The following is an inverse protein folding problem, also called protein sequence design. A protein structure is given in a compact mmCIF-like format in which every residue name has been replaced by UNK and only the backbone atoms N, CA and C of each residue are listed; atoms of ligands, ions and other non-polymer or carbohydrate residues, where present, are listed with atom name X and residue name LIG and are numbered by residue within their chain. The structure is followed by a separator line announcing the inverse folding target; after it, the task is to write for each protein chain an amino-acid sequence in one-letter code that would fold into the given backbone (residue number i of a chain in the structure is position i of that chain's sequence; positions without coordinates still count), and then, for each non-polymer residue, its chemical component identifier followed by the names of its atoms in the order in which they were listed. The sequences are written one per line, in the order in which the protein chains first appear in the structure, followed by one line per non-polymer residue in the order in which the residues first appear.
data_IF_620528943524
#
_entry.id   IF_620528943524
#
_cell.length_a   1.000
_cell.length_b   1.000
_cell.length_c   1.000
_cell.angle_alpha   90.00
_cell.angle_beta   90.00
_cell.angle_gamma   90.00
#
_symmetry.space_group_name_H-M   'P 1'
#
loop_
_entity.id
_entity.type
_entity.pdbx_description
1 polymer ?
#
# COMPACT_ATOMS: atom_id res chain seq x y z
N UNK A 1 19.43 22.15 1.02
CA UNK A 1 19.16 21.54 2.16
C UNK A 1 18.62 20.02 1.86
N UNK A 2 19.74 19.29 2.12
CA UNK A 2 19.01 17.41 1.88
C UNK A 2 17.73 16.99 3.29
N UNK A 3 16.81 16.76 2.72
CA UNK A 3 15.80 15.65 3.12
C UNK A 3 16.45 14.45 3.38
N UNK A 4 16.83 14.09 4.67
CA UNK A 4 17.12 12.35 4.48
C UNK A 4 18.13 12.74 3.94
N UNK A 5 18.05 11.31 3.45
CA UNK A 5 19.60 10.64 2.39
C UNK A 5 19.30 10.86 0.74
N UNK A 6 18.51 11.46 0.57
CA UNK A 6 17.69 11.38 -0.79
C UNK A 6 18.46 13.36 -1.64
N UNK A 7 19.45 13.33 -2.67
CA UNK A 7 20.21 13.95 -3.59
C UNK A 7 20.27 13.95 -4.54
N UNK A 8 20.59 14.45 -5.12
CA UNK A 8 20.78 14.92 -6.73
C UNK A 8 22.45 15.03 -7.01
N UNK A 9 23.00 14.37 -8.00
CA UNK A 9 24.19 14.11 -8.24
C UNK A 9 24.40 15.19 -9.49
N UNK A 10 25.91 15.80 -9.91
CA UNK A 10 26.14 16.46 -10.77
C UNK A 10 25.52 16.46 -12.22
N UNK A 11 24.76 15.60 -12.20
CA UNK A 11 24.36 15.24 -13.77
C UNK A 11 22.93 15.17 -13.53
N UNK A 12 22.28 15.77 -12.63
CA UNK A 12 20.54 15.70 -12.09
C UNK A 12 20.03 14.20 -12.13
N UNK A 13 20.74 13.16 -11.66
CA UNK A 13 20.63 12.24 -11.19
C UNK A 13 20.10 11.63 -9.88
N UNK A 14 18.74 11.73 -9.42
CA UNK A 14 18.94 11.53 -7.86
C UNK A 14 19.82 10.38 -6.97
N UNK A 15 20.11 10.32 -6.37
CA UNK A 15 21.10 9.78 -5.44
C UNK A 15 20.36 9.59 -3.98
N UNK A 16 20.42 8.23 -3.78
CA UNK A 16 19.96 7.81 -1.92
C UNK A 16 21.53 7.70 -1.06
N UNK A 17 22.16 7.82 -0.19
CA UNK A 17 23.07 7.78 0.35
C UNK A 17 24.29 7.73 -0.08
N UNK A 18 24.29 8.79 -1.09
CA UNK A 18 25.53 9.22 -2.12
C UNK A 18 25.37 8.18 -3.54
N UNK A 19 24.69 7.18 -3.82
CA UNK A 19 24.19 6.15 -4.37
C UNK A 19 23.24 6.43 -5.52
N UNK A 20 24.03 6.25 -7.02
CA UNK A 20 23.07 7.03 -7.87
C UNK A 20 21.53 6.11 -7.77
N UNK A 21 20.21 6.52 -8.30
CA UNK A 21 19.05 5.64 -8.76
C UNK A 21 19.19 4.58 -9.81
N UNK A 22 20.36 4.81 -10.92
CA UNK A 22 20.32 3.61 -11.38
C UNK A 22 21.04 2.26 -10.95
N UNK A 23 22.16 3.00 -10.45
CA UNK A 23 22.69 1.42 -9.76
C UNK A 23 22.29 1.27 -8.48
N UNK A 24 21.53 2.14 -7.94
CA UNK A 24 20.51 0.95 -6.62
C UNK A 24 19.77 0.16 -7.49
N UNK A 25 18.77 0.79 -8.36
CA UNK A 25 18.03 -0.52 -9.54
C UNK A 25 18.46 -1.98 -9.75
N UNK A 26 19.92 -1.47 -10.14
CA UNK A 26 20.07 -2.53 -10.85
C UNK A 26 20.68 -3.33 -9.53
N UNK A 27 21.51 -3.03 -8.98
CA UNK A 27 21.73 -3.90 -7.45
C UNK A 27 20.54 -4.55 -7.02
N UNK A 28 19.42 -3.81 -6.47
CA UNK A 28 18.04 -4.25 -6.55
C UNK A 28 17.91 -5.60 -6.77
N UNK A 29 17.85 -5.37 -8.99
CA UNK A 29 17.34 -6.47 -9.36
C UNK A 29 18.23 -7.33 -9.41
N UNK A 30 19.53 -7.64 -9.78
CA UNK A 30 20.58 -8.44 -9.42
C UNK A 30 20.24 -9.41 -8.27
N UNK A 31 20.20 -8.52 -6.95
CA UNK A 31 20.35 -9.10 -5.33
C UNK A 31 19.03 -10.01 -5.28
N UNK A 32 18.04 -9.69 -5.84
CA UNK A 32 16.74 -10.54 -5.91
C UNK A 32 16.53 -11.30 -6.77
N UNK A 33 16.93 -11.44 -7.87
CA UNK A 33 17.50 -12.52 -8.60
C UNK A 33 17.62 -13.41 -8.07
N UNK A 34 18.98 -13.24 -7.65
CA UNK A 34 19.96 -14.26 -7.16
C UNK A 34 19.61 -15.19 -6.28
N UNK A 35 18.71 -14.17 -4.71
CA UNK A 35 18.55 -14.85 -3.60
C UNK A 35 17.36 -15.45 -3.50
N UNK A 36 16.05 -15.00 -4.09
CA UNK A 36 15.08 -15.31 -4.45
C UNK A 36 14.78 -16.55 -5.29
N UNK A 37 15.93 -16.20 -6.20
CA UNK A 37 15.61 -18.02 -7.53
C UNK A 37 16.49 -18.74 -7.00
N UNK A 38 17.59 -18.72 -6.10
CA UNK A 38 17.98 -19.87 -5.52
C UNK A 38 17.37 -20.30 -3.79
N UNK A 39 16.23 -19.10 -3.39
CA UNK A 39 15.47 -19.86 -2.29
C UNK A 39 14.21 -20.85 -3.29
N UNK A 40 14.10 -20.43 -3.99
CA UNK A 40 12.77 -20.75 -5.39
C UNK A 40 12.85 -22.68 -5.48
N UNK A 41 14.14 -23.06 -5.27
CA UNK A 41 14.99 -24.41 -5.65
C UNK A 41 14.80 -24.74 -4.25
N UNK A 42 14.86 -24.87 -3.19
CA UNK A 42 14.65 -25.12 -1.75
C UNK A 42 13.17 -25.31 -1.66
N UNK A 43 13.10 -27.20 -0.57
CA UNK A 43 11.92 -27.20 -0.66
C UNK A 43 11.13 -26.63 0.17
N UNK A 44 9.79 -26.55 0.05
CA UNK A 44 9.36 -25.82 1.26
C UNK A 44 9.11 -26.77 2.41
N UNK A 45 9.01 -25.56 3.46
CA UNK A 45 9.02 -25.86 5.39
C UNK A 45 8.81 -24.41 5.67
N UNK A 46 7.76 -25.58 7.01
CA UNK A 46 7.23 -24.83 8.05
C UNK A 46 7.80 -23.54 9.00
N UNK A 47 7.61 -22.24 8.64
CA UNK A 47 8.44 -21.22 9.19
C UNK A 47 8.36 -21.66 10.58
N UNK A 48 9.83 -21.12 11.05
CA UNK A 48 10.14 -21.24 12.70
C UNK A 48 10.80 -20.37 13.52
N UNK A 49 10.27 -19.73 14.66
CA UNK A 49 10.30 -18.54 15.18
C UNK A 49 11.78 -17.93 15.04
N UNK A 50 12.98 -19.16 14.88
CA UNK A 50 14.24 -18.56 14.46
C UNK A 50 14.50 -18.14 12.90
N UNK A 51 13.48 -18.67 12.05
CA UNK A 51 13.93 -18.12 10.48
C UNK A 51 13.39 -16.32 10.58
N UNK A 52 12.36 -16.03 11.60
CA UNK A 52 12.25 -14.21 11.45
C UNK A 52 13.77 -13.53 11.57
N UNK A 53 14.73 -14.01 12.19
CA UNK A 53 16.33 -13.50 12.62
C UNK A 53 17.19 -13.64 11.56
N UNK A 54 17.17 -14.53 10.68
CA UNK A 54 18.10 -15.31 9.58
C UNK A 54 17.90 -13.70 8.75
N UNK A 55 19.46 -13.72 8.89
CA UNK A 55 19.69 -12.95 7.82
C UNK A 55 20.75 -13.45 6.76
N UNK A 56 20.66 -13.82 5.51
CA UNK A 56 21.40 -14.24 4.70
C UNK A 56 22.29 -13.04 3.61
N UNK A 57 23.65 -13.51 3.47
CA UNK A 57 24.36 -12.05 2.54
C UNK A 57 25.31 -12.72 1.50
N UNK A 58 25.19 -12.11 0.42
CA UNK A 58 25.75 -12.64 -0.86
C UNK A 58 26.89 -11.68 -1.38
N UNK A 59 27.82 -11.07 -1.88
CA UNK A 59 28.70 -10.42 -2.38
C UNK A 59 28.81 -10.46 -3.69
N UNK A 60 28.77 -9.02 -4.51
CA UNK A 60 28.42 -9.23 -6.02
C UNK A 60 29.59 -8.41 -6.50
N UNK A 61 30.60 -8.88 -6.61
CA UNK A 61 31.80 -8.12 -7.59
C UNK A 61 31.39 -7.72 -8.79
N UNK A 62 31.17 -6.50 -9.04
CA UNK A 62 31.28 -6.36 -10.63
C UNK A 62 32.07 -7.15 -12.07
N UNK A 63 33.03 -7.80 -11.23
CA UNK A 63 33.80 -8.78 -12.53
C UNK A 63 32.66 -10.21 -12.55
N UNK A 64 31.96 -10.44 -11.45
CA UNK A 64 31.52 -11.59 -11.41
C UNK A 64 32.15 -12.48 -10.85
N UNK A 65 31.46 -13.61 -10.39
CA UNK A 65 32.12 -14.69 -9.35
C UNK A 65 31.80 -15.99 -10.39
N UNK A 66 31.72 -16.92 -9.90
CA UNK A 66 31.57 -18.49 -10.17
C UNK A 66 30.01 -18.64 -9.60
N UNK A 67 29.40 -17.36 -8.84
CA UNK A 67 28.13 -17.52 -7.95
C UNK A 67 27.26 -16.34 -9.16
N UNK A 68 28.05 -15.39 -9.07
CA UNK A 68 27.26 -13.81 -9.74
C UNK A 68 27.68 -13.72 -10.94
N UNK A 69 26.53 -12.73 -12.03
CA UNK A 69 27.24 -12.92 -13.18
C UNK A 69 28.14 -11.37 -13.06
N UNK A 70 28.80 -10.54 -14.04
CA UNK A 70 29.39 -9.78 -14.23
C UNK A 70 28.60 -8.44 -14.52
N UNK A 71 28.42 -7.52 -13.81
CA UNK A 71 27.80 -6.35 -13.95
C UNK A 71 28.68 -4.56 -13.58
N UNK A 72 27.53 -3.63 -13.88
CA UNK A 72 28.00 -1.94 -14.28
C UNK A 72 28.01 -1.53 -12.93
N UNK A 73 27.41 -2.16 -11.71
CA UNK A 73 26.95 -1.06 -10.49
C UNK A 73 27.34 -0.93 -9.53
N UNK A 74 29.04 -1.25 -9.79
CA UNK A 74 30.16 -1.41 -8.96
C UNK A 74 30.05 -2.43 -7.75
N UNK A 75 30.70 -2.86 -7.28
CA UNK A 75 30.80 -3.65 -6.14
C UNK A 75 30.16 -3.69 -4.89
N UNK A 76 29.02 -4.22 -4.71
CA UNK A 76 28.07 -4.52 -3.55
C UNK A 76 28.04 -5.85 -3.18
N UNK A 77 27.44 -5.41 -1.61
CA UNK A 77 26.60 -6.68 -1.02
C UNK A 77 25.54 -6.63 -0.62
N UNK A 78 24.50 -7.37 -1.19
CA UNK A 78 22.65 -8.02 -0.77
C UNK A 78 22.76 -8.57 0.26
N UNK A 79 22.42 -8.28 0.99
CA UNK A 79 21.03 -8.86 2.50
C UNK A 79 19.92 -9.17 1.99
N UNK A 80 19.41 -10.42 2.39
CA UNK A 80 18.16 -10.51 2.57
C UNK A 80 17.57 -10.75 3.90
N UNK A 81 16.50 -10.30 4.39
CA UNK A 81 16.13 -10.42 5.93
C UNK A 81 15.22 -11.91 5.63
N UNK A 82 15.39 -12.49 7.11
CA UNK A 82 14.09 -13.41 7.10
C UNK A 82 13.53 -14.23 5.85
N UNK A 83 14.45 -14.72 4.85
CA UNK A 83 13.82 -15.30 3.53
C UNK A 83 12.82 -16.43 3.72
N UNK A 84 12.80 -17.10 4.84
CA UNK A 84 11.77 -17.65 4.75
C UNK A 84 10.34 -17.43 4.80
N UNK A 85 10.87 -16.73 5.84
CA UNK A 85 9.11 -16.21 7.01
C UNK A 85 8.52 -15.23 5.21
N UNK A 86 9.57 -14.31 4.84
CA UNK A 86 9.44 -13.51 3.21
C UNK A 86 8.29 -14.34 2.29
N UNK A 87 9.08 -15.60 1.99
CA UNK A 87 8.64 -16.54 1.11
C UNK A 87 7.12 -17.14 1.35
N UNK A 88 6.83 -17.36 2.70
CA UNK A 88 5.64 -17.57 3.22
C UNK A 88 4.64 -16.34 2.91
N UNK A 89 5.31 -15.10 3.16
CA UNK A 89 3.99 -14.03 2.99
C UNK A 89 3.98 -14.23 1.49
N UNK A 90 4.75 -14.07 0.25
CA UNK A 90 4.36 -14.19 -0.99
C UNK A 90 3.39 -15.51 -1.36
N UNK A 91 3.70 -16.89 -0.66
CA UNK A 91 2.80 -17.86 -0.73
C UNK A 91 1.63 -17.49 -0.26
N UNK A 92 1.46 -17.43 0.57
CA UNK A 92 0.12 -16.86 1.36
C UNK A 92 -1.10 -15.94 0.83
N UNK A 93 -0.46 -14.84 -0.16
CA UNK A 93 -0.98 -14.02 -0.66
C UNK A 93 -1.05 -14.51 -2.22
N UNK A 94 -0.65 -15.46 -3.05
CA UNK A 94 -1.12 -15.80 -4.30
C UNK A 94 0.31 -15.78 -4.83
N UNK A 95 1.53 -15.19 -4.40
CA UNK A 95 2.30 -14.39 -5.25
C UNK A 95 3.26 -15.95 -5.76
N UNK A 96 3.89 -16.68 -7.37
CA UNK A 96 4.67 -17.66 -7.16
C UNK A 96 5.75 -16.74 -7.35
N UNK A 97 6.90 -17.33 -7.20
CA UNK A 97 8.22 -17.33 -7.53
C UNK A 97 8.82 -16.60 -8.36
N UNK A 98 8.47 -17.03 -9.96
CA UNK A 98 8.48 -16.70 -11.07
C UNK A 98 7.96 -15.30 -11.45
N UNK A 99 6.74 -14.93 -10.65
CA UNK A 99 5.85 -14.20 -11.26
C UNK A 99 6.69 -12.94 -10.53
N UNK A 100 6.97 -13.03 -8.98
CA UNK A 100 7.97 -12.16 -8.33
C UNK A 100 9.18 -11.65 -8.76
N UNK A 101 9.68 -12.72 -9.69
CA UNK A 101 11.16 -12.56 -9.99
C UNK A 101 10.68 -12.11 -11.46
N UNK A 102 9.64 -12.13 -12.38
CA UNK A 102 9.52 -11.13 -13.12
C UNK A 102 9.51 -9.71 -12.99
N UNK A 103 8.31 -10.05 -12.25
CA UNK A 103 7.82 -8.48 -11.95
C UNK A 103 8.72 -7.25 -11.77
N UNK A 104 9.73 -7.91 -11.02
CA UNK A 104 11.09 -7.16 -10.12
C UNK A 104 11.93 -6.53 -11.08
N UNK A 105 12.57 -8.16 -11.97
CA UNK A 105 13.66 -8.34 -12.33
C UNK A 105 13.92 -7.68 -14.01
N UNK A 106 12.17 -8.29 -14.28
CA UNK A 106 12.68 -8.85 -16.12
C UNK A 106 12.96 -6.97 -16.81
N UNK A 107 11.87 -6.29 -16.16
CA UNK A 107 11.87 -4.70 -16.82
C UNK A 107 12.68 -3.90 -16.17
N UNK A 108 12.82 -2.38 -16.37
CA UNK A 108 13.30 -1.53 -15.47
C UNK A 108 12.37 -1.36 -14.29
N UNK A 109 12.83 -0.69 -13.18
CA UNK A 109 12.12 -0.05 -11.96
C UNK A 109 11.73 1.60 -12.42
N UNK A 110 10.39 1.93 -12.11
CA UNK A 110 10.35 3.21 -12.54
C UNK A 110 10.28 3.82 -11.28
N UNK A 111 11.36 4.96 -10.96
CA UNK A 111 11.46 5.78 -9.98
C UNK A 111 9.86 6.56 -9.72
N UNK A 112 9.48 6.68 -8.76
CA UNK A 112 8.02 7.40 -8.50
C UNK A 112 8.87 9.01 -7.91
N UNK A 113 8.44 10.20 -8.97
CA UNK A 113 8.54 11.53 -8.33
C UNK A 113 7.79 11.59 -7.13
N UNK A 114 8.79 12.17 -5.93
CA UNK A 114 7.95 12.70 -4.89
C UNK A 114 6.87 12.72 -4.21
N UNK A 115 6.93 11.23 -3.90
CA UNK A 115 5.59 10.75 -3.19
C UNK A 115 5.72 11.02 -1.74
N UNK A 116 6.00 12.38 -0.91
CA UNK A 116 5.84 12.25 0.39
C UNK A 116 7.31 13.41 1.09
N UNK A 117 7.18 13.58 1.91
CA UNK A 117 8.25 14.41 2.99
C UNK A 117 9.15 13.33 3.58
N UNK A 118 9.45 12.22 3.12
CA UNK A 118 10.02 11.03 4.22
C UNK A 118 11.55 11.02 3.35
N UNK A 119 11.74 11.56 2.80
CA UNK A 119 13.22 11.52 1.82
C UNK A 119 13.29 10.17 1.85
N UNK A 120 12.61 9.13 1.13
CA UNK A 120 12.80 7.83 0.51
C UNK A 120 12.57 8.30 -0.55
N UNK A 121 13.38 7.06 -1.77
CA UNK A 121 13.37 6.93 -2.83
C UNK A 121 11.72 5.49 -2.93
N UNK A 122 11.44 5.62 -3.83
CA UNK A 122 9.73 5.07 -4.00
C UNK A 122 10.09 4.53 -5.77
N UNK A 123 10.08 3.03 -5.83
CA UNK A 123 10.05 2.54 -7.44
C UNK A 123 9.15 1.68 -7.05
N UNK A 124 8.93 1.37 -8.57
CA UNK A 124 7.18 0.53 -8.83
C UNK A 124 7.90 -0.12 -10.21
N UNK A 125 7.31 -1.56 -9.73
CA UNK A 125 7.46 -2.17 -11.17
C UNK A 125 6.91 -1.69 -12.56
N UNK A 126 6.99 -2.63 -13.64
CA UNK A 126 6.32 -1.66 -14.87
C UNK A 126 5.19 -2.03 -14.88
N UNK A 127 4.31 -3.44 -14.55
CA UNK A 127 3.52 -3.80 -14.68
C UNK A 127 2.80 -3.78 -13.07
N UNK A 128 2.65 -2.53 -12.37
CA UNK A 128 2.15 -2.00 -11.33
C UNK A 128 1.92 -2.70 -10.14
N UNK A 129 2.65 -3.53 -9.88
CA UNK A 129 2.17 -4.97 -9.10
C UNK A 129 3.15 -4.10 -7.63
N UNK A 130 4.12 -4.19 -7.54
CA UNK A 130 4.93 -3.88 -6.55
C UNK A 130 5.60 -2.22 -6.22
N UNK A 131 5.69 -2.46 -4.80
CA UNK A 131 6.16 -0.92 -4.93
C UNK A 131 7.60 -1.47 -3.75
N UNK A 132 8.80 -0.70 -4.18
CA UNK A 132 10.24 -0.61 -3.70
C UNK A 132 10.37 0.92 -2.61
N UNK A 133 10.63 0.43 -1.66
CA UNK A 133 10.82 1.82 -1.02
C UNK A 133 12.03 1.60 -0.17
N UNK A 134 12.82 2.24 -0.28
CA UNK A 134 14.20 2.92 0.79
C UNK A 134 13.71 3.12 2.17
N UNK A 135 13.67 2.45 3.14
CA UNK A 135 13.50 2.70 4.43
C UNK A 135 14.85 2.68 5.12
N UNK A 136 14.57 3.27 6.61
CA UNK A 136 15.86 4.10 7.39
C UNK A 136 15.90 2.78 8.33
N UNK A 137 17.28 2.73 9.11
CA UNK A 137 18.05 1.37 9.86
C UNK A 137 16.92 1.30 10.93
N UNK A 138 16.20 2.21 11.73
CA UNK A 138 15.23 1.88 12.90
C UNK A 138 14.04 1.28 11.80
N UNK A 139 13.36 1.62 10.93
CA UNK A 139 12.28 0.96 10.22
C UNK A 139 12.25 -0.15 9.88
N UNK A 140 13.35 -0.21 9.63
CA UNK A 140 13.61 -1.98 9.14
C UNK A 140 14.31 -3.00 10.23
N UNK A 141 14.73 -2.39 11.30
CA UNK A 141 14.74 -3.15 12.65
C UNK A 141 13.59 -3.47 13.18
N UNK A 142 12.48 -2.30 13.30
CA UNK A 142 11.04 -2.66 13.37
C UNK A 142 10.28 -3.43 13.04
N UNK A 143 10.80 -3.21 11.21
CA UNK A 143 9.83 -4.16 11.15
C UNK A 143 10.36 -5.74 11.33
N UNK A 144 11.64 -6.20 10.87
CA UNK A 144 11.76 -7.57 11.84
C UNK A 144 11.19 -7.61 13.01
N UNK A 145 11.02 -6.66 14.30
CA UNK A 145 10.55 -7.24 15.74
C UNK A 145 9.22 -7.47 15.02
N UNK A 146 8.37 -6.87 14.14
CA UNK A 146 6.33 -6.94 14.13
C UNK A 146 6.74 -8.31 13.22
N UNK A 147 7.50 -8.96 13.04
CA UNK A 147 7.26 -10.23 11.81
C UNK A 147 6.73 -11.38 12.62
N UNK A 148 6.91 -11.46 13.54
CA UNK A 148 6.40 -13.04 14.74
C UNK A 148 4.57 -12.34 14.53
N UNK A 149 4.48 -11.04 15.44
CA UNK A 149 3.30 -10.67 15.14
C UNK A 149 2.34 -10.74 14.12
N UNK A 150 3.01 -10.27 13.02
CA UNK A 150 2.50 -10.11 11.56
C UNK A 150 2.04 -11.37 10.67
N UNK A 151 2.87 -12.42 11.15
CA UNK A 151 3.13 -13.66 11.11
C UNK A 151 1.62 -14.08 11.61
N UNK A 152 1.46 -14.32 12.68
CA UNK A 152 0.54 -14.94 13.70
C UNK A 152 -0.90 -14.01 13.29
N UNK A 153 -0.64 -12.93 13.07
CA UNK A 153 -2.07 -12.22 12.38
C UNK A 153 -2.30 -12.64 11.08
N UNK A 154 -1.86 -13.13 10.55
CA UNK A 154 -1.93 -13.33 8.88
C UNK A 154 -2.33 -14.95 8.89
N UNK A 155 -2.26 -15.75 9.44
CA UNK A 155 -2.13 -17.34 9.37
C UNK A 155 -4.15 -17.29 10.35
N UNK A 156 -4.21 -16.24 11.41
CA UNK A 156 -5.38 -16.44 11.61
C UNK A 156 -6.46 -15.75 10.63
N UNK A 157 -5.88 -14.77 10.18
CA UNK A 157 -6.76 -13.64 9.21
C UNK A 157 -5.91 -13.36 8.20
N UNK A 158 -6.18 -13.62 6.39
CA UNK A 158 -5.64 -13.49 5.62
C UNK A 158 -6.09 -11.99 5.13
N UNK A 159 -6.93 -12.08 5.60
CA UNK A 159 -7.87 -10.65 4.76
C UNK A 159 -7.49 -9.08 5.97
N UNK A 160 -6.45 -8.37 5.50
CA UNK A 160 -5.77 -7.44 5.87
C UNK A 160 -5.52 -6.61 5.02
N UNK A 161 -6.00 -4.87 5.87
CA UNK A 161 -4.98 -4.13 5.26
C UNK A 161 -4.34 -3.32 5.68
N UNK A 162 -3.10 -3.82 6.10
CA UNK A 162 -1.78 -3.62 6.93
C UNK A 162 -1.19 -3.78 5.25
N UNK A 163 -0.44 -2.97 5.63
CA UNK A 163 0.87 -3.28 4.47
C UNK A 163 0.95 -4.64 4.41
N UNK A 164 1.48 -5.12 2.77
CA UNK A 164 1.87 -6.59 2.66
C UNK A 164 3.07 -6.61 2.36
N UNK A 165 3.89 -7.24 3.13
CA UNK A 165 5.43 -7.02 2.68
C UNK A 165 5.83 -8.29 2.39
N UNK A 166 6.83 -7.96 1.39
CA UNK A 166 7.20 -9.89 0.84
C UNK A 166 8.60 -9.72 0.68
N UNK A 167 9.21 -8.82 0.86
CA UNK A 167 10.74 -8.94 0.89
C UNK A 167 11.70 -7.50 1.69
N UNK A 168 12.19 -7.62 2.48
CA UNK A 168 13.32 -6.62 3.24
C UNK A 168 14.59 -7.19 2.66
N UNK A 169 15.03 -6.41 2.02
CA UNK A 169 16.75 -6.15 1.31
C UNK A 169 17.50 -5.16 1.75
N UNK A 170 18.82 -5.21 2.09
CA UNK A 170 19.54 -4.40 2.12
C UNK A 170 21.03 -4.57 1.33
N UNK A 171 21.06 -2.91 0.81
CA UNK A 171 22.23 -3.00 -0.42
C UNK A 171 23.59 -2.30 0.39
N UNK A 172 24.24 -2.78 0.46
CA UNK A 172 25.84 -2.46 1.10
C UNK A 172 26.87 -2.34 -0.11
N UNK A 173 26.42 -0.38 -0.63
CA UNK A 173 27.82 -0.08 -1.41
C UNK A 173 28.23 1.18 -0.78
N UNK A 174 29.72 1.28 -1.69
CA UNK A 174 30.64 2.08 -1.38
C UNK A 174 30.84 2.65 0.64
N UNK A 175 30.43 1.32 1.62
CA UNK A 175 30.06 1.36 2.95
C UNK A 175 28.88 2.47 3.23
N UNK A 176 27.90 2.29 2.59
CA UNK A 176 27.33 2.75 3.26
C UNK A 176 25.79 1.07 2.64
N UNK A 177 24.84 1.57 3.82
CA UNK A 177 23.66 0.45 3.76
C UNK A 177 22.48 1.28 3.78
N UNK A 178 21.56 0.42 2.73
CA UNK A 178 20.56 1.12 1.81
C UNK A 178 19.81 -0.03 2.09
N UNK A 179 18.75 -0.12 2.80
CA UNK A 179 17.76 -0.77 2.68
C UNK A 179 16.06 -0.98 2.33
N UNK A 180 15.53 -2.08 2.08
CA UNK A 180 14.46 -1.42 1.04
C UNK A 180 13.48 -2.19 1.32
N UNK A 181 12.18 -2.16 1.06
CA UNK A 181 11.44 -3.35 1.38
C UNK A 181 10.45 -3.19 -0.05
N UNK A 182 9.81 -4.24 -0.06
CA UNK A 182 9.32 -4.58 -1.32
C UNK A 182 7.62 -5.12 -0.64
N UNK A 183 6.64 -4.17 -1.56
CA UNK A 183 5.49 -4.23 -0.72
C UNK A 183 4.31 -4.48 -2.29
N UNK A 184 3.38 -4.53 -1.43
CA UNK A 184 2.13 -4.53 -2.83
C UNK A 184 1.82 -3.03 -3.05
N UNK A 185 1.48 -2.61 -4.25
CA UNK A 185 1.20 -1.48 -4.57
C UNK A 185 -0.23 -1.15 -4.30
N UNK A 186 -0.91 -0.38 -3.08
CA UNK A 186 -2.38 -0.30 -3.20
C UNK A 186 -2.87 0.42 -4.24
N UNK A 187 -2.32 1.44 -5.19
CA UNK A 187 -2.97 2.62 -6.28
C UNK A 187 -2.27 2.50 -7.75
N UNK A 188 -3.27 1.00 -7.91
CA UNK A 188 -2.40 1.09 -9.72
C UNK A 188 -3.04 1.93 -10.63
N UNK A 189 -1.65 2.01 -11.66
CA UNK A 189 -1.78 3.19 -12.29
C UNK A 189 -2.59 2.99 -13.54
N UNK A 190 -2.63 1.79 -13.66
CA UNK A 190 -4.05 1.17 -14.74
C UNK A 190 -5.01 1.55 -14.59
N UNK A 191 -5.22 1.88 -13.06
CA UNK A 191 -7.14 2.42 -13.03
C UNK A 191 -6.37 3.95 -12.53
N UNK A 192 -7.22 4.69 -13.61
CA UNK A 192 -6.94 6.02 -12.99
C UNK A 192 -8.07 6.82 -11.71
N UNK A 193 -7.34 6.96 -10.46
CA UNK A 193 -8.00 7.55 -9.12
C UNK A 193 -8.16 8.80 -9.66
N UNK A 194 -9.87 8.91 -9.68
CA UNK A 194 -10.09 10.55 -9.42
C UNK A 194 -10.20 11.44 -8.06
N UNK A 195 -10.01 10.84 -7.53
CA UNK A 195 -10.00 11.14 -5.69
C UNK A 195 -8.73 10.07 -5.15
N UNK A 196 -8.13 10.85 -4.53
CA UNK A 196 -7.20 10.25 -3.09
C UNK A 196 -7.20 10.97 -1.71
N UNK A 197 -7.34 9.76 -1.01
CA UNK A 197 -7.33 10.70 0.73
C UNK A 197 -6.17 9.65 1.65
N UNK A 198 -5.38 10.95 2.40
CA UNK A 198 -4.95 9.79 3.70
C UNK A 198 -5.54 10.34 4.67
N UNK A 199 -6.74 9.36 5.39
CA UNK A 199 -7.19 9.79 6.69
C UNK A 199 -6.97 9.39 7.72
N UNK A 200 -6.38 9.61 8.64
CA UNK A 200 -5.81 9.48 10.03
C UNK A 200 -7.11 9.47 11.26
N UNK A 201 -8.44 9.72 11.02
CA UNK A 201 -9.17 10.28 12.10
C UNK A 201 -9.14 11.55 13.23
N UNK A 202 -8.36 12.13 12.66
CA UNK A 202 -8.06 13.22 12.99
C UNK A 202 -8.05 14.72 12.61
N UNK A 203 -8.13 15.91 13.05
CA UNK A 203 -8.73 17.15 12.58
C UNK A 203 -7.59 17.71 12.38
N UNK A 204 -6.75 18.01 13.49
CA UNK A 204 -5.43 18.77 13.44
C UNK A 204 -4.76 19.14 12.29
N UNK A 205 -4.33 20.09 11.65
CA UNK A 205 -3.39 20.63 10.05
C UNK A 205 -3.54 19.07 9.30
N UNK A 206 -5.24 18.87 9.27
CA UNK A 206 -5.75 17.30 8.15
C UNK A 206 -6.42 18.35 7.03
N UNK A 207 -5.45 18.77 6.21
CA UNK A 207 -6.47 19.75 5.24
C UNK A 207 -4.64 19.82 4.44
N UNK A 208 -5.24 19.06 3.43
CA UNK A 208 -4.39 19.14 1.92
C UNK A 208 -3.78 21.21 1.94
N UNK A 209 -2.60 21.00 1.36
CA UNK A 209 -1.58 21.94 1.19
C UNK A 209 -2.27 22.75 -0.22
N UNK A 210 -2.52 23.87 0.16
CA UNK A 210 -2.39 25.28 -1.71
C UNK A 210 -1.66 23.92 -2.56
N UNK A 211 0.07 23.99 -2.50
CA UNK A 211 0.80 23.25 -3.11
C UNK A 211 0.16 21.48 -3.52
N UNK A 212 -0.53 20.86 -2.23
CA UNK A 212 -0.68 19.60 -3.08
C UNK A 212 -1.86 19.78 -3.72
N UNK A 213 -2.87 20.50 -3.68
CA UNK A 213 -3.94 20.82 -4.26
C UNK A 213 -4.02 21.44 -6.05
N UNK A 214 -2.37 21.56 -6.06
CA UNK A 214 -1.85 21.99 -7.49
C UNK A 214 -1.24 21.07 -8.22
N UNK A 215 -1.26 19.83 -7.97
CA UNK A 215 -1.40 18.69 -8.37
C UNK A 215 -2.34 18.24 -9.14
N UNK A 216 -1.93 17.08 -10.21
CA UNK A 216 -2.92 17.16 -11.24
C UNK A 216 -4.17 16.18 -10.25
N UNK A 217 -3.32 15.07 -9.54
CA UNK A 217 -4.49 14.56 -8.85
C UNK A 217 -3.69 14.44 -7.01
N UNK A 218 -4.38 15.61 -6.36
CA UNK A 218 -3.86 15.36 -4.73
C UNK A 218 -4.30 14.69 -4.05
N UNK A 219 -3.74 14.05 -2.91
CA UNK A 219 -3.90 13.55 -1.79
C UNK A 219 -3.99 14.31 -0.69
N UNK A 220 -5.49 14.52 -0.55
CA UNK A 220 -6.72 15.05 0.42
C UNK A 220 -6.34 14.45 1.64
N UNK A 221 -6.89 15.12 2.97
CA UNK A 221 -6.77 14.71 4.12
C UNK A 221 -7.86 14.99 4.51
N UNK A 222 -8.21 14.47 6.26
CA UNK A 222 -9.49 14.13 6.97
C UNK A 222 -10.44 15.21 6.83
N UNK A 223 -10.11 15.82 6.77
CA UNK A 223 -10.95 17.87 6.37
C UNK A 223 -11.80 17.96 5.20
N UNK A 224 -10.96 17.20 4.29
CA UNK A 224 -11.42 18.03 3.24
C UNK A 224 -11.98 16.64 2.86
N UNK A 225 -11.76 15.14 3.23
CA UNK A 225 -12.56 14.39 3.11
C UNK A 225 -14.17 14.27 4.00
N UNK A 226 -14.56 15.04 5.11
CA UNK A 226 -15.54 15.87 5.30
C UNK A 226 -16.41 16.24 4.32
N UNK A 227 -15.39 17.49 3.87
CA UNK A 227 -15.87 18.70 3.30
C UNK A 227 -16.37 18.17 1.47
N UNK A 228 -16.39 17.56 1.06
CA UNK A 228 -16.08 16.69 -0.50
C UNK A 228 -17.04 15.15 -0.36
N UNK A 229 -17.43 14.60 1.09
CA UNK A 229 -17.87 13.08 0.72
C UNK A 229 -19.07 13.50 2.47
N UNK A 230 -19.59 14.72 2.55
CA UNK A 230 -20.49 14.01 3.62
C UNK A 230 -21.17 13.28 3.56
N UNK A 231 -21.96 12.67 2.92
CA UNK A 231 -22.52 11.17 3.63
C UNK A 231 -21.48 9.98 3.42
N UNK A 232 -20.01 10.07 2.94
CA UNK A 232 -19.42 9.47 2.98
C UNK A 232 -18.99 8.60 2.10
N UNK A 233 -18.79 7.07 1.83
CA UNK A 233 -18.70 6.48 0.47
C UNK A 233 -19.33 5.12 1.19
N UNK A 234 -20.70 5.14 0.33
CA UNK A 234 -21.23 3.88 0.57
C UNK A 234 -20.92 2.50 0.21
N UNK A 235 -21.00 1.52 0.84
CA UNK A 235 -20.97 -0.17 0.87
C UNK A 235 -22.18 -0.75 1.10
N UNK A 236 -22.33 -1.93 0.45
CA UNK A 236 -22.86 -2.76 0.56
C UNK A 236 -23.17 -3.42 1.96
N UNK A 237 -24.11 -3.81 2.62
CA UNK A 237 -24.00 -4.30 3.93
C UNK A 237 -22.87 -5.51 4.20
N UNK A 238 -22.63 -5.98 3.62
CA UNK A 238 -22.01 -7.50 3.58
C UNK A 238 -20.55 -6.90 4.01
N UNK A 239 -20.27 -5.84 2.56
CA UNK A 239 -18.87 -5.86 2.30
C UNK A 239 -18.84 -4.59 3.10
N UNK A 240 -19.32 -3.97 3.88
CA UNK A 240 -19.04 -3.09 5.21
C UNK A 240 -18.73 -3.99 6.54
N UNK A 241 -19.76 -4.54 6.89
CA UNK A 241 -19.37 -5.68 7.89
C UNK A 241 -18.23 -6.21 7.99
N UNK A 242 -17.26 -6.78 6.66
CA UNK A 242 -16.79 -7.40 6.40
C UNK A 242 -15.36 -6.24 6.59
N UNK A 243 -15.35 -4.97 6.26
CA UNK A 243 -14.14 -4.14 6.40
C UNK A 243 -14.05 -3.66 7.65
N UNK A 244 -15.04 -3.85 8.20
CA UNK A 244 -15.08 -3.10 9.73
C UNK A 244 -14.43 -4.01 10.34
N UNK A 245 -14.76 -5.36 10.20
CA UNK A 245 -13.96 -6.50 11.00
C UNK A 245 -12.53 -6.59 10.68
N UNK A 246 -12.00 -6.62 9.95
CA UNK A 246 -10.89 -6.61 9.11
C UNK A 246 -10.40 -5.18 9.64
N UNK A 247 -10.41 -4.09 9.67
CA UNK A 247 -10.14 -2.60 10.21
C UNK A 247 -10.06 -3.14 11.77
N UNK A 248 -10.55 -3.54 12.60
CA UNK A 248 -11.06 -3.91 13.89
C UNK A 248 -9.40 -4.57 14.45
N UNK A 249 -9.73 -5.57 13.27
CA UNK A 249 -8.14 -6.99 14.02
C UNK A 249 -7.10 -6.14 13.74
N UNK A 250 -6.84 -5.46 12.23
CA UNK A 250 -5.70 -5.09 12.28
C UNK A 250 -5.14 -3.75 12.94
N UNK A 251 -6.12 -3.24 13.61
CA UNK A 251 -5.54 -2.37 14.65
C UNK A 251 -5.59 -2.81 16.09
N UNK A 252 -6.39 -3.61 16.24
CA UNK A 252 -5.56 -4.34 17.74
C UNK A 252 -4.14 -4.89 17.56
N UNK A 253 -3.72 -5.58 16.21
CA UNK A 253 -2.51 -5.56 15.99
C UNK A 253 -1.28 -4.20 16.33
N UNK A 254 -1.87 -3.52 15.28
CA UNK A 254 -0.85 -1.97 15.61
C UNK A 254 -1.20 -1.75 16.93
N UNK A 255 -1.87 -1.90 18.27
CA UNK A 255 -2.05 -1.18 19.26
C UNK A 255 -1.03 -2.33 19.77
N UNK A 256 -0.96 -3.53 19.76
CA UNK A 256 -0.54 -4.48 20.44
C UNK A 256 1.14 -4.00 20.38
N UNK A 257 1.69 -3.50 19.16
CA UNK A 257 2.80 -2.74 18.75
C UNK A 257 3.06 -1.91 19.32
N UNK A 258 2.18 -1.52 19.79
CA UNK A 258 1.97 0.62 20.03
C UNK A 258 2.51 1.49 18.65
N UNK A 259 2.00 1.10 18.10
CA UNK A 259 2.04 1.57 16.58
C UNK A 259 1.04 2.73 16.24
N UNK A 260 1.26 3.92 16.41
CA UNK A 260 0.42 5.46 15.93
C UNK A 260 0.79 6.02 14.83
N UNK A 261 0.46 7.01 13.97
CA UNK A 261 0.26 8.08 12.70
C UNK A 261 0.28 7.02 11.91
N UNK A 262 -0.59 6.12 12.02
CA UNK A 262 -0.47 5.18 10.56
C UNK A 262 -1.59 5.63 10.39
N UNK A 263 -2.01 5.67 8.84
CA UNK A 263 -3.17 6.03 8.10
C UNK A 263 -3.93 5.46 6.83
N UNK A 264 -4.94 5.23 6.83
CA UNK A 264 -6.20 4.61 5.70
C UNK A 264 -5.77 5.54 4.31
N UNK A 265 -5.37 4.61 3.39
CA UNK A 265 -4.98 5.41 1.95
C UNK A 265 -5.93 5.11 1.69
N UNK A 266 -7.11 5.95 0.66
CA UNK A 266 -7.77 5.82 -0.29
C UNK A 266 -8.27 6.20 -1.80
N UNK A 267 -8.23 4.94 -2.11
CA UNK A 267 -8.38 6.06 -3.80
C UNK A 267 -9.80 5.41 -4.15
N UNK A 268 -10.05 6.90 -4.66
CA UNK A 268 -11.23 6.61 -5.76
C UNK A 268 -11.65 6.74 -6.95
N UNK A 269 -12.03 5.38 -7.45
CA UNK A 269 -11.99 5.04 -9.28
C UNK A 269 -13.79 5.48 -9.37
N UNK A 270 -14.33 6.51 -10.20
CA UNK A 270 -15.12 6.77 -10.28
C UNK A 270 -15.96 6.21 -11.52
N UNK A 271 -16.61 4.61 -11.99
CA UNK A 271 -16.37 4.39 -12.98
C UNK A 271 -17.39 5.34 -14.05
N UNK A 272 -18.72 5.85 -13.58
CA UNK A 272 -19.72 6.59 -14.00
C UNK A 272 -18.76 7.56 -15.05
N UNK A 273 -17.94 8.31 -14.26
CA UNK A 273 -17.20 9.52 -14.86
C UNK A 273 -16.06 9.02 -16.00
N UNK A 274 -15.63 7.59 -15.40
CA UNK A 274 -14.69 7.08 -16.47
C UNK A 274 -15.35 6.68 -17.84
N UNK A 275 -16.56 6.62 -17.78
CA UNK A 275 -17.59 6.05 -18.83
C UNK A 275 -17.37 7.05 -19.78
N UNK A 276 -18.15 8.53 -18.92
CA UNK A 276 -18.60 9.42 -19.52
C UNK A 276 -17.32 10.40 -20.16
N UNK A 277 -16.25 10.19 -19.88
CA UNK A 277 -14.94 10.83 -20.36
C UNK A 277 -14.40 10.01 -21.70
N UNK A 278 -14.48 8.50 -21.63
CA UNK A 278 -14.19 7.35 -22.94
C UNK A 278 -15.43 7.95 -23.58
N UNK A 279 -16.35 8.18 -23.59
CA UNK A 279 -17.64 8.71 -24.47
C UNK A 279 -17.26 9.72 -25.34
N UNK A 280 -16.78 11.04 -24.31
CA UNK A 280 -16.08 12.14 -24.99
C UNK A 280 -14.90 12.30 -25.42
N UNK A 281 -14.26 11.03 -25.72
CA UNK A 281 -12.80 11.49 -26.39
C UNK A 281 -13.12 10.61 -27.71
N UNK A 282 -14.29 9.90 -27.65
CA UNK A 282 -14.72 9.06 -29.10
C UNK A 282 -15.48 10.05 -29.76
N UNK A 283 -16.14 10.55 -29.38
CA UNK A 283 -17.29 12.06 -30.06
C UNK A 283 -15.99 13.23 -30.80
N UNK A 284 -14.91 13.60 -29.96
CA UNK A 284 -13.53 14.39 -30.19
C UNK A 284 -12.88 13.90 -30.98
N UNK A 285 -13.00 13.06 -32.31
CA UNK A 285 -12.15 12.77 -33.03
C UNK A 285 -10.99 12.10 -33.24
N UNK A 286 -11.20 10.93 -33.79
CA UNK A 286 -10.11 9.91 -33.58
C UNK A 286 -8.06 10.56 -33.97
N UNK A 287 -8.03 10.33 -32.64
CA UNK A 287 -6.31 10.32 -33.00
C UNK A 287 -6.10 8.56 -32.75
N UNK A 288 -5.39 8.14 -33.54
CA UNK A 288 -4.84 7.02 -33.76
C UNK A 288 -3.74 6.85 -33.42
N UNK A 289 -3.79 6.06 -31.62
CA UNK A 289 -3.45 6.07 -30.35
C UNK A 289 -3.78 5.15 -30.12
N UNK A 290 -4.47 4.11 -30.64
CA UNK A 290 -4.48 2.59 -29.60
C UNK A 290 -3.38 1.65 -29.56
N UNK A 291 -3.13 2.25 -28.33
CA UNK A 291 -2.01 1.36 -27.09
C UNK A 291 -3.03 0.21 -26.87
N UNK A 292 -3.07 -0.89 -28.02
CA UNK A 292 -3.76 -1.96 -27.80
C UNK A 292 -2.83 -2.58 -26.52
N UNK A 293 -4.03 -2.82 -24.84
CA UNK A 293 -3.79 -3.25 -23.82
C UNK A 293 -2.98 -4.61 -24.36
N UNK A 294 -1.83 -5.12 -23.76
CA UNK A 294 -1.40 -6.22 -23.64
C UNK A 294 -2.43 -7.06 -23.03
N UNK A 295 -2.96 -7.98 -23.71
CA UNK A 295 -3.96 -8.71 -22.84
C UNK A 295 -3.17 -9.73 -21.97
N UNK A 296 -2.06 -10.17 -21.88
CA UNK A 296 -1.23 -11.23 -20.74
C UNK A 296 -1.45 -10.58 -19.49
N UNK A 297 -1.46 -9.01 -19.48
CA UNK A 297 -1.19 -8.52 -17.84
C UNK A 297 -2.54 -8.17 -17.33
N UNK A 298 -3.56 -8.46 -17.37
CA UNK A 298 -4.75 -8.17 -16.63
C UNK A 298 -5.20 -9.16 -15.77
N UNK A 299 -4.40 -10.79 -16.06
CA UNK A 299 -4.57 -11.97 -14.74
C UNK A 299 -4.06 -11.59 -13.69
N UNK A 300 -2.43 -11.44 -13.86
CA UNK A 300 -1.75 -11.51 -12.97
C UNK A 300 -2.06 -9.91 -11.58
N UNK A 301 -2.37 -9.31 -12.40
CA UNK A 301 -2.92 -7.73 -11.85
C UNK A 301 -3.65 -7.86 -10.78
N UNK A 302 -5.21 -9.03 -11.46
CA UNK A 302 -6.27 -9.37 -10.91
C UNK A 302 -5.85 -10.01 -9.71
N UNK A 303 -4.58 -11.17 -9.54
CA UNK A 303 -4.20 -11.73 -8.40
C UNK A 303 -4.01 -11.39 -7.32
N UNK A 304 -3.09 -10.07 -7.53
CA UNK A 304 -2.61 -9.61 -6.50
C UNK A 304 -3.14 -8.05 -6.08
N UNK A 305 -4.34 -7.86 -6.36
CA UNK A 305 -5.42 -6.51 -6.08
C UNK A 305 -6.28 -7.19 -5.49
N UNK A 306 -6.82 -8.63 -5.60
CA UNK A 306 -8.13 -9.51 -5.85
C UNK A 306 -8.22 -9.62 -4.54
N UNK A 307 -6.57 -10.59 -3.96
CA UNK A 307 -6.46 -10.66 -2.48
C UNK A 307 -6.70 -10.46 -1.34
N UNK A 308 -6.92 -8.77 -1.10
CA UNK A 308 -7.80 -8.21 0.01
C UNK A 308 -8.86 -7.70 -0.04
N UNK A 309 -9.06 -7.51 -1.43
CA UNK A 309 -10.72 -7.22 -2.09
C UNK A 309 -11.54 -8.62 -2.09
N UNK A 310 -11.19 -9.70 -2.64
CA UNK A 310 -11.58 -11.02 -2.87
C UNK A 310 -11.87 -11.35 -1.00
N UNK A 311 -11.02 -11.29 -0.39
CA UNK A 311 -11.64 -11.62 1.39
C UNK A 311 -12.61 -10.97 1.67
N UNK A 312 -12.66 -9.42 1.44
CA UNK A 312 -13.50 -8.88 1.82
C UNK A 312 -14.89 -9.09 1.00
N UNK A 313 -14.84 -9.52 -0.34
CA UNK A 313 -16.01 -9.49 -1.25
C UNK A 313 -16.28 -11.19 -0.92
N UNK A 314 -15.13 -12.21 -0.49
CA UNK A 314 -15.66 -13.65 -0.30
C UNK A 314 -16.67 -14.15 0.96
N UNK A 315 -16.62 -12.98 2.05
CA UNK A 315 -17.61 -13.13 3.21
C UNK A 315 -18.82 -12.60 2.62
N UNK A 316 -19.06 -11.97 1.87
CA UNK A 316 -20.25 -11.53 1.07
C UNK A 316 -20.97 -12.11 0.12
N UNK A 317 -20.74 -13.62 -0.37
CA UNK A 317 -21.07 -14.54 -0.96
C UNK A 317 -22.71 -14.80 -0.77
N UNK A 318 -23.21 -14.02 -1.07
CA UNK A 318 -24.81 -13.82 -1.16
C UNK A 318 -24.57 -14.04 -2.53
N UNK A 319 -25.11 -14.63 -3.38
CA UNK A 319 -25.52 -14.54 -4.64
C UNK A 319 -25.95 -13.82 -5.41
N UNK A 320 -25.22 -13.56 -6.56
CA UNK A 320 -25.74 -12.90 -7.74
C UNK A 320 -24.30 -11.57 -8.39
N UNK A 321 -23.20 -12.03 -8.16
CA UNK A 321 -22.23 -11.17 -8.40
C UNK A 321 -22.65 -10.99 -10.25
N UNK A 322 -23.01 -9.71 -10.46
CA UNK A 322 -22.69 -9.58 -11.81
C UNK A 322 -21.31 -9.48 -12.04
N UNK A 323 -21.05 -10.03 -13.06
CA UNK A 323 -20.02 -10.67 -13.38
C UNK A 323 -19.15 -9.25 -14.25
N UNK A 324 -18.64 -8.57 -13.30
CA UNK A 324 -18.11 -7.23 -13.87
C UNK A 324 -16.86 -7.75 -14.40
N UNK A 325 -16.46 -8.35 -15.45
CA UNK A 325 -15.08 -8.57 -16.09
C UNK A 325 -14.03 -8.00 -16.00
N UNK A 326 -14.93 -6.21 -15.72
CA UNK A 326 -13.39 -5.07 -15.72
C UNK A 326 -13.59 -4.40 -13.99
N UNK A 327 -13.72 -5.28 -13.40
CA UNK A 327 -13.11 -4.70 -11.86
C UNK A 327 -11.81 -5.50 -11.64
N UNK A 328 -11.13 -3.94 -11.81
CA UNK A 328 -9.47 -4.27 -11.53
C UNK A 328 -9.41 -4.66 -9.69
N UNK A 329 -10.16 -4.98 -8.81
CA UNK A 329 -9.73 -5.56 -7.70
C UNK A 329 -9.84 -4.46 -6.88
N UNK A 330 -10.69 -3.38 -6.88
CA UNK A 330 -11.36 -1.99 -5.84
C UNK A 330 -12.75 -3.11 -5.35
N UNK A 331 -13.05 -2.63 -3.95
CA UNK A 331 -14.02 -2.18 -3.62
C UNK A 331 -15.17 -1.84 -4.69
N UNK A 332 -16.35 -2.66 -4.77
CA UNK A 332 -17.46 -1.93 -5.60
C UNK A 332 -18.38 -0.57 -4.53
N UNK A 333 -19.01 0.32 -4.45
CA UNK A 333 -19.28 1.57 -3.60
C UNK A 333 -20.03 2.40 -4.14
N UNK A 334 -21.43 3.40 -3.67
CA UNK A 334 -21.37 4.27 -4.17
C UNK A 334 -21.37 5.61 -3.61
N UNK A 335 -20.96 6.67 -4.52
CA UNK A 335 -20.89 7.91 -3.73
C UNK A 335 -22.12 8.49 -3.22
N UNK A 336 -22.33 10.17 -3.18
CA UNK A 336 -23.15 10.18 -2.13
C UNK A 336 -24.37 10.71 -3.46
N UNK A 337 -23.36 11.18 -4.92
CA UNK A 337 -24.56 11.08 -5.57
C UNK A 337 -25.20 10.23 -6.62
N UNK A 338 -24.88 8.70 -5.72
CA UNK A 338 -25.44 7.38 -6.60
C UNK A 338 -24.78 6.75 -7.82
N UNK A 339 -23.51 7.65 -7.92
CA UNK A 339 -22.48 7.12 -8.93
C UNK A 339 -22.03 6.05 -8.71
N UNK A 340 -21.81 5.19 -9.54
CA UNK A 340 -20.63 3.91 -9.09
C UNK A 340 -19.48 4.36 -8.97
N UNK A 341 -18.77 3.60 -8.20
CA UNK A 341 -17.37 4.11 -7.70
C UNK A 341 -16.31 2.61 -7.19
N UNK A 342 -15.12 2.36 -7.58
CA UNK A 342 -14.46 1.35 -6.93
C UNK A 342 -13.30 2.25 -6.06
N UNK A 343 -13.15 1.43 -4.79
CA UNK A 343 -12.23 2.01 -3.82
C UNK A 343 -11.63 0.93 -3.12
N UNK A 344 -10.29 1.44 -3.44
CA UNK A 344 -8.94 1.35 -3.19
C UNK A 344 -8.15 1.16 -2.01
N UNK A 345 -8.08 0.86 -0.90
CA UNK A 345 -7.71 0.85 0.50
C UNK A 345 -6.33 0.20 1.19
N UNK A 346 -6.17 0.42 1.75
CA UNK A 346 -4.91 0.34 2.41
C UNK A 346 -4.25 0.77 3.35
N UNK A 347 -3.78 0.29 5.00
CA UNK A 347 -3.34 0.62 5.68
C UNK A 347 -1.67 1.17 5.65
N UNK A 348 -1.04 2.55 5.60
CA UNK A 348 -0.04 2.94 5.30
C UNK A 348 0.60 3.47 6.58
N UNK A 349 1.84 3.33 6.84
CA UNK A 349 2.94 4.42 7.49
C UNK A 349 2.86 3.74 9.00
N UNK A 350 2.64 2.55 8.68
CA UNK A 350 3.07 1.48 9.98
C UNK A 350 4.51 1.58 10.49
N UNK A 351 5.57 1.56 10.08
CA UNK A 351 6.77 1.30 10.42
C UNK A 351 7.29 2.66 11.16
N UNK A 352 6.93 3.68 11.41
CA UNK A 352 7.21 5.09 11.55
C UNK A 352 6.94 5.17 12.91
N UNK A 353 6.83 4.53 13.76
CA UNK A 353 6.87 4.92 15.61
C UNK A 353 7.64 5.14 15.73
N UNK A 354 8.92 5.16 15.30
CA UNK A 354 10.55 5.92 15.94
C UNK A 354 10.37 7.36 15.81
N UNK A 355 9.40 7.48 14.69
CA UNK A 355 9.65 9.19 14.48
C UNK A 355 8.60 9.81 15.39
N UNK A 356 7.34 9.15 15.67
CA UNK A 356 6.61 9.62 17.02
C UNK A 356 7.14 10.15 17.92
N UNK A 357 8.04 8.59 18.85
CA UNK A 357 8.69 8.91 19.96
C UNK A 357 9.35 10.49 19.86
N UNK A 358 10.09 10.37 18.92
CA UNK A 358 10.80 11.44 18.77
C UNK A 358 10.28 13.07 18.58
N UNK A 359 9.31 13.09 17.53
CA UNK A 359 7.74 14.60 17.81
C UNK A 359 7.43 14.65 19.01
N UNK A 360 6.98 13.58 19.78
CA UNK A 360 6.75 13.70 21.16
C UNK A 360 7.54 14.44 21.81
N UNK A 361 9.04 14.15 22.47
CA UNK A 361 10.11 14.75 23.02
C UNK A 361 9.90 16.64 22.41
N UNK A 362 9.78 16.71 21.06
CA UNK A 362 9.94 18.07 21.28
C UNK A 362 8.46 19.11 20.66
N UNK A 363 7.68 17.96 20.99
CA UNK A 363 5.53 18.60 20.99
C UNK A 363 5.00 18.60 22.46
N UNK A 364 6.05 18.08 23.43
CA UNK A 364 5.37 18.31 24.66
C UNK A 364 5.33 19.37 25.38
N UNK A 365 5.98 20.72 24.49
CA UNK A 365 5.06 22.19 24.79
C UNK A 365 4.33 22.33 23.98
N UNK A 366 3.61 22.13 23.42
CA UNK A 366 2.75 22.50 22.32
C UNK A 366 1.56 21.58 22.75
N UNK A 367 1.26 20.34 23.45
CA UNK A 367 0.20 19.37 23.19
C UNK A 367 -0.40 19.88 25.37
N UNK A 368 0.37 20.58 25.62
CA UNK A 368 -0.47 20.94 27.05
C UNK A 368 -1.42 22.05 27.17
N UNK A 369 -1.92 22.65 25.23
CA UNK A 369 -2.89 23.63 25.24
C UNK A 369 -4.12 23.25 24.54
N UNK A 370 -4.10 21.54 24.09
CA UNK A 370 -5.54 20.89 22.92
C UNK A 370 -6.03 19.61 23.51
N UNK A 371 -6.68 19.32 24.59
CA UNK A 371 -7.40 18.62 24.94
C UNK A 371 -7.36 17.16 23.99
N UNK A 372 -8.02 17.69 22.32
CA UNK A 372 -7.87 16.22 21.42
C UNK A 372 -6.65 15.89 20.72
N UNK A 373 -5.72 17.31 21.14
CA UNK A 373 -4.02 16.17 20.62
C UNK A 373 -3.24 15.71 21.97
N UNK A 374 -4.32 15.32 23.33
CA UNK A 374 -3.31 15.11 23.89
C UNK A 374 -3.52 13.18 23.76
N UNK A 375 -4.72 13.12 23.06
CA UNK A 375 -4.82 11.65 22.24
C UNK A 375 -3.66 10.84 22.08
N UNK A 376 -2.78 11.73 21.12
CA UNK A 376 -1.26 10.98 20.51
C UNK A 376 -0.47 10.07 21.07
N UNK A 377 -0.21 10.16 23.00
CA UNK A 377 0.09 8.91 24.06
C UNK A 377 -0.51 7.48 23.90
N UNK A 378 -1.50 7.28 23.76
CA UNK A 378 -2.18 6.32 23.45
C UNK A 378 -2.41 5.24 22.43
N UNK A 379 -1.99 4.33 22.17
CA UNK A 379 -2.13 3.22 20.86
C UNK A 379 -2.99 3.07 21.15
N UNK A 380 -3.80 2.54 21.76
CA UNK A 380 -5.61 2.40 21.56
C UNK A 380 -5.88 3.39 21.42
N UNK A 381 -6.38 4.62 21.96
CA UNK A 381 -6.85 5.42 21.79
C UNK A 381 -7.12 6.05 20.27
N UNK A 382 -5.91 5.95 19.75
CA UNK A 382 -5.26 6.49 18.59
C UNK A 382 -6.15 4.83 17.50
N UNK A 383 -6.31 3.91 17.87
CA UNK A 383 -6.46 2.95 17.67
C UNK A 383 -8.22 2.88 17.08
N UNK A 384 -9.27 3.23 18.26
CA UNK A 384 -10.23 3.30 18.73
C UNK A 384 -11.03 4.81 17.74
N UNK A 385 -9.86 6.16 17.96
CA UNK A 385 -10.49 6.90 17.02
C UNK A 385 -10.41 6.34 15.82
N UNK A 386 -9.13 6.13 15.13
CA UNK A 386 -9.04 5.48 13.35
C UNK A 386 -10.54 4.65 12.93
N UNK A 387 -10.26 3.30 13.90
CA UNK A 387 -11.82 2.96 13.48
C UNK A 387 -13.23 3.17 13.56
N UNK A 388 -13.90 4.07 14.56
CA UNK A 388 -14.39 5.02 14.92
C UNK A 388 -14.65 5.77 13.15
N UNK A 389 -13.88 6.76 13.31
CA UNK A 389 -13.93 7.47 11.67
C UNK A 389 -14.20 6.62 10.73
N UNK A 390 -13.55 5.80 10.35
CA UNK A 390 -13.84 4.78 9.13
C UNK A 390 -14.79 4.36 9.38
N UNK A 391 -15.20 3.43 10.21
CA UNK A 391 -16.75 2.87 10.54
C UNK A 391 -17.86 3.64 10.60
N UNK A 392 -17.99 4.54 11.09
CA UNK A 392 -18.48 6.15 11.47
C UNK A 392 -18.49 7.34 9.98
N UNK A 393 -17.79 7.40 9.83
CA UNK A 393 -17.36 8.64 8.76
C UNK A 393 -17.32 8.42 7.46
N UNK A 394 -16.19 7.69 7.09
CA UNK A 394 -15.60 7.23 5.60
C UNK A 394 -16.94 5.87 5.49
N UNK A 395 -17.04 5.17 5.47
CA UNK A 395 -17.55 4.17 5.34
C UNK A 395 -19.03 4.10 5.94
N UNK A 396 -20.19 3.98 5.08
CA UNK A 396 -21.64 3.84 5.32
C UNK A 396 -22.19 2.39 4.62
N UNK A 397 -23.13 1.98 5.55
CA UNK A 397 -24.21 1.38 4.87
C UNK A 397 -25.14 1.61 3.93
N UNK A 398 -25.26 1.26 2.83
CA UNK A 398 -26.38 1.32 2.30
C UNK A 398 -27.65 1.05 2.46
N UNK A 399 -28.80 1.63 2.51
CA UNK A 399 -29.70 1.39 2.74
C UNK A 399 -30.57 0.29 2.27
N UNK A 400 -30.89 -0.76 2.66
CA UNK A 400 -31.87 -1.74 1.83
C UNK A 400 -33.28 -0.60 1.37
N UNK A 401 -33.51 -1.28 0.40
CA UNK A 401 -35.46 -1.24 0.62
C UNK A 401 -36.34 -0.98 1.34
N UNK A 402 -35.95 -2.19 2.01
CA UNK A 402 -36.72 -2.64 3.61
C UNK A 402 -36.48 -1.98 4.70
N UNK A 403 -35.63 -0.62 4.17
CA UNK A 403 -35.20 -0.11 5.84
C UNK A 403 -35.66 1.69 5.72
N UNK A 404 -36.68 1.44 4.10
CA UNK A 404 -37.44 3.28 3.95
C UNK A 404 -38.51 2.92 4.82
N UNK A 405 -38.93 3.90 6.01
CA UNK A 405 -40.10 3.91 6.07
C UNK A 405 -41.19 4.48 5.47
N UNK A 406 -40.40 4.70 4.04
CA UNK A 406 -42.07 5.03 3.07
C UNK A 406 -42.58 4.50 2.04
N UNK A 407 -42.16 2.72 2.02
CA UNK A 407 -42.43 2.05 1.47
C UNK A 407 -43.29 0.68 1.65
N UNK A 408 -44.09 1.62 2.81
CA UNK A 408 -45.15 0.04 3.57
C UNK A 408 -46.16 0.56 2.47
N UNK A 409 -47.08 -1.16 2.05
CA UNK A 409 -48.02 -0.70 0.89
C UNK A 409 -48.96 -0.32 1.60
N UNK A 410 -50.08 0.93 1.07
CA UNK A 410 -50.57 1.53 1.68
C UNK A 410 -52.23 0.19 1.43
N UNK A 411 -52.73 -0.53 2.37
CA UNK A 411 -53.72 -1.49 2.12
C UNK A 411 -54.76 -0.54 2.09
N UNK A 412 -55.42 -0.74 0.93
CA UNK A 412 -56.61 0.12 0.71
C UNK A 412 -57.60 -0.40 1.44
N UNK A 413 -58.84 0.87 2.30
CA UNK A 413 -59.42 -0.09 3.05
C UNK A 413 -60.84 -0.26 1.95
N UNK A 414 -61.08 -1.66 2.31
CA UNK A 414 -62.62 -1.95 2.19
C UNK A 414 -63.95 -1.32 2.60
#
# INVERSE_FOLDING_TARGET
KTIGHRGVDPTGETTYKKTTSSALKGAIQLGIAHTVGSLSQKAERDVLMQDFYVVESIFFPSEGSNLTPAHHHGDFRFKTYAPIAFRYFRELFGIRPDDYLYSLCNDPLIELSNPGASGSIFYVTSDDEFIIKTVMHKEAEFLQKLLPGYFMNLNQNKRTLLPKFYGLYCVQAGGKNIRIVVMNNLLPRSVPMHLKYDLKGSTYKRRASPKERDKSVPTYKDLDFIQDMPEGIQLEPDNYNALCKTIQRDCLLLQSFKIMDYSLLVGVHNTDLASRERAGVVEGGGSEGTVTPDHRRPQIQKALYSTAMESIQGEAKGKGTLETEDQWGGIPARNSRGERILVYIGIIDILQSYRFIKKLEHSWKALVHDGDTVSVHRPGFYAERFQRFMCNTVFKKTRMPSDRPDLLPQTDPL
#
